data_IF_874241047401
#
_entry.id   IF_874241047401
#
_cell.length_a   1.000
_cell.length_b   1.000
_cell.length_c   1.000
_cell.angle_alpha   90.00
_cell.angle_beta   90.00
_cell.angle_gamma   90.00
#
_symmetry.space_group_name_H-M   'P 1'
#
loop_
_entity.id
_entity.type
_entity.pdbx_description
1 polymer ?
#
# COMPACT_ATOMS: atom_id res chain seq x y z
N UNK A 1 5.90 -54.35 -1.70
CA UNK A 1 5.23 -54.22 -2.69
C UNK A 1 5.50 -52.62 -2.80
N UNK A 2 6.52 -51.99 -3.39
CA UNK A 2 6.83 -50.67 -4.16
C UNK A 2 5.80 -49.33 -3.91
N UNK A 3 6.55 -48.39 -3.09
CA UNK A 3 6.94 -47.24 -3.51
C UNK A 3 5.97 -46.91 -4.89
N UNK A 4 5.19 -45.86 -4.95
CA UNK A 4 4.23 -45.26 -6.18
C UNK A 4 3.19 -43.89 -6.05
N UNK A 5 3.70 -42.92 -4.79
CA UNK A 5 2.85 -42.40 -4.68
C UNK A 5 3.64 -40.68 -4.07
N UNK A 6 5.15 -40.92 -4.42
CA UNK A 6 5.28 -39.45 -4.04
C UNK A 6 5.94 -38.88 -5.29
N UNK A 7 5.50 -39.13 -6.38
CA UNK A 7 5.27 -38.18 -7.83
C UNK A 7 4.23 -36.94 -7.75
N UNK A 8 4.26 -36.01 -7.17
CA UNK A 8 4.03 -34.28 -7.75
C UNK A 8 4.00 -33.32 -6.81
N UNK A 9 4.99 -33.52 -6.04
CA UNK A 9 5.72 -32.17 -5.03
C UNK A 9 6.44 -31.91 -6.43
N UNK A 10 6.23 -30.87 -7.01
CA UNK A 10 7.20 -30.39 -7.66
C UNK A 10 7.60 -28.71 -6.52
N UNK A 11 8.99 -29.93 -5.94
CA UNK A 11 9.84 -29.59 -5.33
C UNK A 11 11.08 -29.05 -5.93
N UNK A 12 10.76 -27.65 -6.76
CA UNK A 12 11.98 -27.03 -7.32
C UNK A 12 13.02 -27.35 -6.71
N UNK A 13 14.35 -28.78 -6.70
CA UNK A 13 15.09 -28.64 -5.41
C UNK A 13 16.47 -28.03 -5.25
N UNK A 14 15.95 -26.76 -4.78
CA UNK A 14 17.32 -26.19 -4.11
C UNK A 14 17.52 -26.46 -3.18
N UNK A 15 18.53 -27.57 -3.18
CA UNK A 15 19.57 -28.34 -2.10
C UNK A 15 19.56 -27.54 -0.40
N UNK A 16 18.63 -28.53 0.07
CA UNK A 16 18.03 -27.70 1.10
C UNK A 16 19.39 -28.13 2.71
N UNK A 17 20.19 -26.99 2.84
CA UNK A 17 20.96 -27.33 3.51
C UNK A 17 22.68 -27.53 2.86
N UNK A 18 23.52 -26.03 3.36
CA UNK A 18 24.96 -25.94 3.05
C UNK A 18 25.07 -25.42 1.60
N UNK A 19 24.17 -23.84 1.90
CA UNK A 19 25.07 -22.68 1.43
C UNK A 19 25.09 -21.54 2.55
N UNK A 20 25.99 -21.46 3.21
CA UNK A 20 26.43 -20.75 4.00
C UNK A 20 26.36 -19.30 3.36
N UNK A 21 25.31 -18.25 3.73
CA UNK A 21 25.64 -16.87 3.87
C UNK A 21 25.06 -16.32 2.59
N UNK A 22 23.63 -15.85 3.01
CA UNK A 22 22.95 -14.63 2.42
C UNK A 22 22.82 -14.39 0.43
N UNK A 23 21.49 -14.64 0.00
CA UNK A 23 20.43 -14.41 -0.79
C UNK A 23 19.73 -14.89 -1.28
N UNK A 24 18.79 -16.29 -0.79
CA UNK A 24 17.42 -16.70 -1.21
C UNK A 24 16.23 -16.22 0.63
N UNK A 25 15.06 -15.74 -0.08
CA UNK A 25 14.27 -16.03 0.82
C UNK A 25 13.12 -17.33 0.14
N UNK A 26 12.85 -18.13 1.18
CA UNK A 26 12.21 -19.37 1.05
C UNK A 26 11.00 -19.06 1.74
N UNK A 27 9.81 -19.59 0.94
CA UNK A 27 8.43 -20.16 1.54
C UNK A 27 8.79 -21.96 1.23
N UNK A 28 7.52 -22.45 2.20
CA UNK A 28 7.21 -23.90 2.10
C UNK A 28 5.23 -24.16 2.42
N UNK A 29 4.73 -24.93 1.86
CA UNK A 29 3.66 -25.49 2.24
C UNK A 29 3.79 -26.64 2.74
N UNK A 30 3.14 -27.09 4.08
CA UNK A 30 3.22 -28.59 4.05
C UNK A 30 1.90 -28.69 5.36
N UNK A 31 1.28 -30.30 5.12
CA UNK A 31 0.19 -30.98 5.82
C UNK A 31 0.11 -31.74 6.85
N UNK A 32 1.83 -32.11 7.50
CA UNK A 32 1.56 -33.02 8.31
C UNK A 32 2.90 -32.51 9.08
N UNK A 33 3.01 -33.32 10.06
CA UNK A 33 3.78 -33.15 11.47
C UNK A 33 5.49 -33.42 10.75
N UNK A 34 5.98 -34.24 9.84
CA UNK A 34 7.21 -34.65 9.77
C UNK A 34 7.27 -32.89 8.71
N UNK A 35 6.28 -32.18 8.50
CA UNK A 35 7.08 -30.90 7.45
C UNK A 35 7.59 -29.59 8.53
N UNK A 36 7.04 -29.84 10.11
CA UNK A 36 6.73 -28.79 10.91
C UNK A 36 8.26 -28.11 11.45
N UNK A 37 9.30 -28.99 10.99
CA UNK A 37 10.79 -28.42 11.36
C UNK A 37 10.90 -27.58 9.66
N UNK A 38 10.62 -27.59 8.83
CA UNK A 38 10.84 -27.14 7.71
C UNK A 38 9.91 -25.75 7.23
N UNK A 39 8.68 -25.81 7.84
CA UNK A 39 7.44 -24.55 8.13
C UNK A 39 8.28 -24.04 8.62
N UNK A 40 8.87 -23.91 10.19
CA UNK A 40 9.43 -23.08 11.00
C UNK A 40 10.69 -22.58 10.49
N UNK A 41 11.42 -23.56 9.73
CA UNK A 41 12.99 -22.97 9.54
C UNK A 41 12.79 -22.10 7.85
N UNK A 42 11.82 -22.51 7.07
CA UNK A 42 10.85 -21.63 6.20
C UNK A 42 10.84 -19.73 6.38
N UNK A 43 11.41 -19.21 5.80
CA UNK A 43 11.07 -17.37 5.92
C UNK A 43 9.39 -17.17 5.84
N UNK A 44 8.82 -17.99 5.51
CA UNK A 44 7.22 -17.57 5.32
C UNK A 44 6.84 -19.11 5.48
N UNK A 45 6.06 -19.97 6.39
CA UNK A 45 5.72 -21.15 6.39
C UNK A 45 4.11 -21.32 6.04
N UNK A 46 3.73 -21.81 5.62
CA UNK A 46 1.95 -22.19 5.13
C UNK A 46 1.53 -23.41 5.62
N UNK A 47 0.82 -24.14 6.60
CA UNK A 47 0.40 -24.87 6.43
C UNK A 47 -1.09 -25.53 5.62
N UNK A 48 -0.59 -26.22 5.53
CA UNK A 48 -2.57 -26.68 4.62
C UNK A 48 -3.60 -27.93 5.55
N UNK A 49 -2.73 -28.00 6.55
CA UNK A 49 -3.59 -28.69 7.75
C UNK A 49 -3.91 -27.83 8.72
N UNK A 50 -5.69 -28.10 9.42
CA UNK A 50 -5.82 -27.22 10.92
C UNK A 50 -4.98 -27.68 12.12
N UNK A 51 -4.36 -28.92 11.56
CA UNK A 51 -4.12 -29.69 12.65
C UNK A 51 -2.48 -29.19 13.54
N UNK A 52 -1.73 -30.39 13.92
CA UNK A 52 -0.68 -29.98 14.27
C UNK A 52 0.37 -29.14 13.80
N UNK A 53 0.38 -29.44 12.19
CA UNK A 53 1.41 -28.40 11.37
C UNK A 53 0.75 -27.22 11.20
N UNK A 54 -0.37 -26.83 12.23
CA UNK A 54 -0.32 -25.25 12.01
C UNK A 54 0.06 -24.24 13.17
N UNK A 55 0.23 -25.46 14.20
CA UNK A 55 1.07 -24.85 15.51
C UNK A 55 2.56 -24.61 15.14
N UNK A 56 3.48 -24.87 13.81
CA UNK A 56 4.48 -24.74 13.81
C UNK A 56 4.49 -23.70 12.13
N UNK A 57 3.37 -23.06 11.86
CA UNK A 57 3.67 -22.04 10.83
C UNK A 57 3.01 -20.52 11.22
N UNK A 58 3.20 -19.61 10.30
CA UNK A 58 2.70 -18.24 10.92
C UNK A 58 1.53 -18.13 9.75
N UNK A 59 1.30 -19.01 8.54
CA UNK A 59 0.24 -18.64 8.15
C UNK A 59 -0.63 -20.52 7.86
N UNK A 60 -1.81 -20.61 8.12
CA UNK A 60 -2.81 -22.05 8.17
C UNK A 60 -3.98 -21.18 7.22
N UNK A 61 -3.84 -22.11 5.91
CA UNK A 61 -5.26 -22.23 4.82
C UNK A 61 -5.93 -22.94 5.70
N UNK A 62 -7.21 -22.27 5.28
CA UNK A 62 -8.31 -23.33 5.84
C UNK A 62 -8.94 -24.04 4.52
N UNK A 63 -8.53 -23.67 3.53
CA UNK A 63 -8.64 -24.75 2.58
C UNK A 63 -7.38 -25.65 2.01
N UNK A 64 -7.53 -26.87 2.18
CA UNK A 64 -6.27 -27.92 2.05
C UNK A 64 -5.79 -27.86 0.54
N UNK A 65 -5.45 -26.67 0.25
CA UNK A 65 -4.82 -26.45 -1.71
C UNK A 65 -4.00 -25.55 -1.01
N UNK A 66 -2.77 -25.05 -2.61
CA UNK A 66 -2.54 -24.43 -2.25
C UNK A 66 -2.43 -22.87 -2.84
N UNK A 67 -3.98 -22.25 -3.27
CA UNK A 67 -4.44 -21.71 -3.81
C UNK A 67 -3.90 -20.05 -2.92
N UNK A 68 -4.03 -20.36 -1.64
CA UNK A 68 -3.88 -19.55 -0.67
C UNK A 68 -2.26 -18.78 -1.08
N UNK A 69 -1.44 -19.40 -1.47
CA UNK A 69 -0.06 -18.83 -2.13
C UNK A 69 0.35 -17.98 -2.92
N UNK A 70 -0.67 -17.70 -4.15
CA UNK A 70 -0.94 -16.51 -4.90
C UNK A 70 -1.32 -15.43 -4.05
N UNK A 71 -2.10 -15.53 -3.22
CA UNK A 71 -2.66 -14.94 -1.97
C UNK A 71 -2.08 -13.70 -1.32
N UNK A 72 -1.32 -14.86 -0.62
CA UNK A 72 -0.56 -14.49 0.04
C UNK A 72 0.77 -13.59 -0.64
N UNK A 73 1.50 -13.93 -1.54
CA UNK A 73 2.08 -12.93 -2.44
C UNK A 73 1.98 -12.00 -2.85
N UNK A 74 0.38 -11.86 -3.36
CA UNK A 74 -0.69 -10.96 -3.45
C UNK A 74 -0.17 -9.46 -2.33
N UNK A 75 -0.79 -9.80 -1.37
CA UNK A 75 -0.87 -9.39 0.31
C UNK A 75 0.74 -9.03 0.54
N UNK A 76 1.67 -9.70 0.38
CA UNK A 76 2.69 -9.34 0.97
C UNK A 76 3.20 -8.06 0.36
N UNK A 77 3.17 -8.25 -1.46
CA UNK A 77 3.91 -7.01 -2.54
C UNK A 77 2.93 -5.92 -1.98
N UNK A 78 1.82 -6.28 -1.76
CA UNK A 78 0.84 -5.00 -1.62
C UNK A 78 1.32 -4.02 -0.61
N UNK A 79 1.48 -4.76 0.92
CA UNK A 79 2.07 -3.92 2.02
C UNK A 79 3.24 -3.56 1.75
N UNK A 80 3.92 -4.56 1.41
CA UNK A 80 5.57 -3.86 1.32
C UNK A 80 5.16 -2.55 -0.02
N UNK A 81 4.60 -2.33 -0.85
CA UNK A 81 4.28 -1.10 -1.62
C UNK A 81 3.46 0.02 -0.74
N UNK A 82 2.70 -0.39 0.20
CA UNK A 82 2.38 0.09 0.83
C UNK A 82 3.19 0.97 1.91
N UNK A 83 4.05 0.44 2.69
CA UNK A 83 4.91 0.85 3.45
C UNK A 83 5.83 1.59 3.29
N UNK A 84 6.22 0.94 2.10
CA UNK A 84 7.22 2.32 1.29
C UNK A 84 6.53 3.60 0.82
N UNK A 85 5.38 3.62 0.63
CA UNK A 85 4.46 5.00 0.27
C UNK A 85 4.37 5.92 1.45
N UNK A 86 3.97 4.92 2.49
CA UNK A 86 3.89 5.54 4.20
C UNK A 86 5.32 5.87 4.27
N UNK A 87 6.41 5.33 4.10
CA UNK A 87 7.71 6.06 4.78
C UNK A 87 8.12 7.19 4.28
N UNK A 88 7.83 7.37 2.41
CA UNK A 88 8.18 8.05 1.77
C UNK A 88 7.39 9.35 2.00
N UNK A 89 6.43 9.29 2.15
CA UNK A 89 5.18 10.30 2.89
C UNK A 89 5.07 10.59 4.09
N UNK A 90 6.18 9.84 5.37
CA UNK A 90 6.82 10.26 6.51
C UNK A 90 7.60 11.44 6.06
N UNK A 91 8.35 10.89 5.31
CA UNK A 91 10.16 11.70 5.17
C UNK A 91 9.77 13.01 4.86
N UNK A 92 8.92 12.87 3.42
CA UNK A 92 8.44 14.19 2.61
C UNK A 92 7.62 15.49 3.69
N UNK A 93 6.70 14.53 4.60
CA UNK A 93 6.07 15.76 5.44
C UNK A 93 6.92 16.54 6.18
N UNK A 94 7.43 15.96 7.02
CA UNK A 94 8.79 15.95 7.67
C UNK A 94 9.36 17.19 7.70
N UNK A 95 10.32 16.93 6.36
CA UNK A 95 10.53 17.88 5.59
C UNK A 95 10.06 19.23 5.26
N UNK A 96 9.01 18.96 4.56
CA UNK A 96 7.87 19.74 4.48
C UNK A 96 7.59 20.92 5.50
N UNK A 97 7.21 20.70 6.67
CA UNK A 97 7.04 21.08 7.90
C UNK A 97 8.40 21.65 8.54
N UNK A 98 9.03 21.11 8.47
CA UNK A 98 10.55 21.65 8.71
C UNK A 98 10.69 23.13 8.06
N UNK A 99 10.96 22.92 6.75
CA UNK A 99 11.38 23.97 5.89
C UNK A 99 10.17 25.22 6.34
N UNK A 100 8.87 25.10 6.59
CA UNK A 100 7.92 26.26 6.89
C UNK A 100 8.06 26.90 8.17
N UNK A 101 8.91 25.64 9.38
CA UNK A 101 9.39 26.06 10.34
C UNK A 101 10.83 27.27 10.76
N UNK A 102 11.57 26.20 9.72
CA UNK A 102 12.66 27.49 9.26
C UNK A 102 12.58 28.61 8.44
N UNK A 103 11.76 28.58 8.15
CA UNK A 103 11.23 30.10 7.21
C UNK A 103 10.59 31.09 8.28
N UNK A 104 10.31 30.63 9.20
CA UNK A 104 9.39 31.23 10.59
C UNK A 104 10.56 31.67 11.36
N UNK A 105 11.30 30.58 11.73
CA UNK A 105 12.31 30.91 12.68
C UNK A 105 13.33 32.17 12.20
N UNK A 106 13.91 32.08 10.06
CA UNK A 106 14.68 32.84 9.78
C UNK A 106 13.85 34.54 10.18
N UNK A 107 12.62 34.47 10.42
CA UNK A 107 12.25 35.94 10.63
C UNK A 107 11.89 36.03 11.82
N UNK A 108 11.86 35.13 13.29
CA UNK A 108 12.32 35.55 14.50
C UNK A 108 10.69 35.01 14.97
N UNK A 109 9.78 34.16 14.28
CA UNK A 109 8.64 33.51 15.08
C UNK A 109 8.08 32.57 14.54
N UNK A 110 7.78 31.65 15.62
CA UNK A 110 7.23 30.24 15.67
C UNK A 110 5.80 29.63 14.97
N UNK A 111 5.56 29.28 14.28
CA UNK A 111 3.99 28.51 14.24
C UNK A 111 3.61 28.40 15.49
N UNK A 112 2.33 28.39 15.80
CA UNK A 112 1.01 28.17 16.83
C UNK A 112 1.34 26.85 17.05
N UNK A 113 1.02 26.21 18.60
CA UNK A 113 0.37 25.18 18.98
C UNK A 113 -1.05 24.56 18.12
N UNK A 114 -1.72 25.27 17.46
CA UNK A 114 -2.92 24.75 16.86
C UNK A 114 -2.86 24.88 15.46
N UNK A 115 -1.48 25.25 14.76
CA UNK A 115 -0.93 25.56 13.84
C UNK A 115 -0.16 23.29 13.45
N UNK A 116 0.43 23.19 14.39
CA UNK A 116 1.15 22.41 14.46
C UNK A 116 -0.24 20.80 14.51
N UNK A 117 -0.80 20.90 15.56
CA UNK A 117 -1.78 20.11 15.57
C UNK A 117 -2.98 19.78 14.01
N UNK A 118 -2.99 21.75 13.61
CA UNK A 118 -3.99 20.95 12.31
C UNK A 118 -3.36 20.46 11.91
N UNK A 119 -1.99 20.43 11.41
CA UNK A 119 -1.05 20.28 10.28
C UNK A 119 -1.06 18.70 10.69
N UNK A 120 -0.39 18.32 11.77
CA UNK A 120 0.07 16.78 12.05
C UNK A 120 -1.03 15.88 12.48
N UNK A 121 -2.38 16.41 13.33
CA UNK A 121 -3.44 15.54 13.67
C UNK A 121 -4.35 15.28 12.28
N UNK A 122 -4.80 16.88 11.93
CA UNK A 122 -5.87 16.58 10.97
C UNK A 122 -5.37 16.14 9.62
N UNK A 123 -4.69 17.26 9.39
CA UNK A 123 -3.77 16.61 7.76
C UNK A 123 -2.68 15.21 7.52
N UNK A 124 -1.78 14.99 8.72
CA UNK A 124 -0.76 14.15 8.12
C UNK A 124 -1.05 12.93 8.86
N UNK A 125 -2.14 12.66 9.56
CA UNK A 125 -1.82 11.34 10.49
C UNK A 125 -2.51 10.54 9.85
N UNK A 126 -3.44 10.67 9.04
CA UNK A 126 -4.80 9.26 8.60
C UNK A 126 -3.77 9.02 7.07
N UNK A 127 -3.60 9.74 6.34
CA UNK A 127 -3.18 8.96 5.53
C UNK A 127 -1.52 8.03 4.93
N UNK A 128 -1.04 8.20 5.97
CA UNK A 128 -0.25 6.70 6.12
C UNK A 128 -0.08 5.64 6.77
N UNK A 129 -1.37 5.88 7.58
CA UNK A 129 -2.26 4.86 8.74
C UNK A 129 -3.08 4.39 7.18
N UNK A 130 -3.85 4.77 6.35
CA UNK A 130 -4.91 4.06 5.57
C UNK A 130 -3.91 3.69 4.10
N UNK A 131 -2.83 4.07 3.83
CA UNK A 131 -1.90 3.04 2.99
C UNK A 131 -1.87 1.41 3.24
N UNK A 132 -1.89 0.86 3.81
CA UNK A 132 -1.96 -0.58 4.17
C UNK A 132 -3.38 -1.24 4.24
N UNK A 133 -4.70 -0.46 3.92
CA UNK A 133 -5.71 -1.11 3.89
C UNK A 133 -6.21 -1.16 2.50
N UNK A 134 -5.10 -0.50 1.32
CA UNK A 134 -5.05 -0.73 -0.02
C UNK A 134 -4.96 -1.82 -0.41
N UNK A 135 -6.04 -2.54 -1.23
CA UNK A 135 -6.27 -3.75 -1.56
C UNK A 135 -5.45 -4.19 -2.44
N UNK A 136 -4.62 -5.92 -2.44
CA UNK A 136 -3.63 -5.94 -3.83
C UNK A 136 -4.11 -5.93 -4.93
N UNK A 137 -3.47 -5.79 -5.51
CA UNK A 137 -3.96 -6.12 -6.97
C UNK A 137 -4.36 -7.11 -7.94
N UNK A 138 -5.03 -7.76 -8.83
CA UNK A 138 -5.81 -9.20 -8.86
C UNK A 138 -4.60 -10.07 -9.39
N UNK A 139 -3.37 -9.53 -10.13
CA UNK A 139 -2.92 -10.02 -11.09
C UNK A 139 -1.03 -9.90 -10.24
N UNK A 140 -0.20 -10.95 -10.54
CA UNK A 140 1.37 -10.97 -9.85
C UNK A 140 1.98 -10.71 -11.25
N UNK A 141 2.88 -9.52 -10.85
CA UNK A 141 3.77 -9.06 -11.49
C UNK A 141 4.94 -9.86 -11.11
N UNK A 142 5.88 -9.84 -12.54
CA UNK A 142 7.15 -10.27 -12.29
C UNK A 142 8.54 -9.58 -11.76
N UNK A 143 7.71 -8.25 -11.71
CA UNK A 143 9.26 -7.24 -11.00
C UNK A 143 8.46 -7.03 -9.87
N UNK A 144 9.29 -7.04 -8.50
CA UNK A 144 8.58 -7.05 -6.93
C UNK A 144 8.71 -5.56 -6.91
N UNK A 145 8.02 -4.88 -5.88
CA UNK A 145 7.94 -3.78 -5.57
C UNK A 145 9.67 -3.00 -4.88
N UNK A 146 9.60 -2.36 -4.78
CA UNK A 146 11.08 -1.29 -4.06
C UNK A 146 10.96 -2.45 -2.51
N UNK A 147 12.57 -3.09 -3.12
CA UNK A 147 13.03 -3.83 -1.97
C UNK A 147 13.92 -2.85 -0.59
N UNK A 148 14.80 -1.29 -1.25
CA UNK A 148 15.59 -0.63 -0.43
C UNK A 148 15.14 0.65 -0.65
N UNK A 149 15.44 1.29 0.39
CA UNK A 149 14.89 2.72 0.88
C UNK A 149 16.21 3.27 -0.18
N UNK A 150 17.20 3.14 -0.12
CA UNK A 150 18.18 3.32 -0.56
C UNK A 150 18.46 3.20 -2.29
N UNK A 151 17.31 2.56 -2.81
CA UNK A 151 17.25 2.88 -4.28
C UNK A 151 17.12 4.32 -4.58
N UNK A 152 17.97 4.65 -6.30
CA UNK A 152 18.29 5.75 -7.04
C UNK A 152 16.88 6.46 -6.87
N UNK A 153 15.91 5.57 -7.63
CA UNK A 153 14.93 6.09 -8.15
C UNK A 153 13.59 6.67 -6.39
N UNK A 154 13.69 6.16 -5.65
CA UNK A 154 13.54 6.22 -4.53
C UNK A 154 13.75 7.56 -3.63
N UNK A 155 15.75 7.89 -3.69
CA UNK A 155 16.16 8.59 -3.12
C UNK A 155 15.74 9.96 -4.30
N UNK A 156 15.60 9.94 -5.42
CA UNK A 156 15.75 11.02 -6.69
C UNK A 156 13.99 11.30 -6.58
N UNK A 157 13.22 10.85 -6.03
CA UNK A 157 11.30 10.61 -5.08
C UNK A 157 11.15 11.72 -4.45
N UNK A 158 11.66 11.35 -3.33
CA UNK A 158 12.48 11.92 -1.94
C UNK A 158 12.62 13.39 -2.05
N UNK A 159 13.74 13.33 -3.04
CA UNK A 159 14.74 14.69 -2.75
C UNK A 159 13.90 15.93 -3.76
N UNK A 160 13.87 15.48 -5.03
CA UNK A 160 13.06 16.10 -5.95
C UNK A 160 11.92 16.71 -5.62
N UNK A 161 10.94 15.83 -4.51
CA UNK A 161 9.45 16.30 -3.72
C UNK A 161 10.22 17.56 -2.81
N UNK A 162 10.90 17.32 -1.85
CA UNK A 162 11.31 18.53 -0.82
C UNK A 162 12.00 19.54 -1.64
N UNK A 163 12.67 19.45 -2.80
CA UNK A 163 13.25 20.88 -3.49
C UNK A 163 12.01 21.37 -4.29
N UNK A 164 11.34 20.86 -5.22
CA UNK A 164 9.74 21.17 -5.25
C UNK A 164 9.28 22.00 -4.07
N UNK A 165 9.34 21.42 -3.38
CA UNK A 165 8.27 22.12 -2.22
C UNK A 165 9.44 23.31 -1.63
N UNK A 166 10.41 23.54 -1.35
CA UNK A 166 11.48 24.63 -0.95
C UNK A 166 10.72 25.46 -1.77
N UNK A 167 11.14 25.26 -2.83
CA UNK A 167 10.88 26.02 -4.37
C UNK A 167 9.42 26.81 -4.25
N UNK A 168 8.44 26.42 -4.10
CA UNK A 168 7.16 27.10 -3.82
C UNK A 168 7.15 27.71 -2.45
N UNK A 169 7.82 27.24 -1.36
CA UNK A 169 8.06 27.90 0.01
C UNK A 169 8.47 29.45 -0.19
N UNK A 170 9.63 29.31 -1.15
CA UNK A 170 10.61 30.82 -1.25
C UNK A 170 9.04 31.58 -2.38
N UNK A 171 8.67 30.94 -3.32
CA UNK A 171 8.10 31.74 -3.67
C UNK A 171 6.63 32.84 -3.14
N UNK A 172 5.83 31.32 -2.08
CA UNK A 172 5.10 32.18 -1.06
C UNK A 172 5.64 33.05 -0.36
N UNK A 173 6.62 33.36 0.43
CA UNK A 173 7.67 33.67 1.08
C UNK A 173 8.33 35.26 0.16
N UNK A 174 8.48 35.21 -0.83
CA UNK A 174 8.74 36.53 -1.72
C UNK A 174 7.42 36.93 -2.18
N UNK A 175 6.39 36.32 -2.10
CA UNK A 175 5.18 37.22 -2.67
C UNK A 175 4.78 38.05 -1.38
N UNK A 176 4.63 37.40 -0.60
CA UNK A 176 3.90 38.14 0.61
C UNK A 176 4.74 39.01 1.17
N UNK A 177 6.60 39.51 1.31
CA UNK A 177 7.39 40.22 1.58
C UNK A 177 7.06 41.80 -0.02
N UNK A 178 6.68 40.99 -0.67
CA UNK A 178 5.96 42.45 -1.94
C UNK A 178 4.94 43.02 -1.43
N UNK A 179 3.69 42.68 -0.39
CA UNK A 179 2.70 43.06 -0.23
C UNK A 179 2.87 44.53 0.20
N UNK A 180 2.05 45.70 -0.16
CA UNK A 180 2.33 46.86 0.80
C UNK A 180 2.61 47.01 1.68
N UNK A 181 0.89 46.24 2.09
CA UNK A 181 0.54 46.06 3.70
C UNK A 181 1.58 45.39 4.27
N UNK A 182 2.49 44.76 4.30
CA UNK A 182 3.15 43.59 4.88
C UNK A 182 4.22 44.59 5.39
N UNK A 183 3.65 43.99 6.90
CA UNK A 183 4.95 44.92 8.48
C UNK A 183 6.08 43.44 8.50
N UNK A 184 6.77 43.94 8.62
CA UNK A 184 7.86 42.91 9.05
C UNK A 184 7.83 43.06 10.44
N UNK A 185 7.72 41.79 10.97
CA UNK A 185 7.88 41.10 12.14
C UNK A 185 8.98 41.85 13.35
N UNK A 186 8.06 42.51 14.27
CA UNK A 186 8.43 42.94 15.28
C UNK A 186 8.70 42.17 16.72
N UNK A 187 10.03 41.43 17.09
CA UNK A 187 9.85 41.02 18.60
C UNK A 187 9.50 41.28 19.68
N UNK A 188 8.06 40.47 19.99
CA UNK A 188 7.87 41.23 21.19
C UNK A 188 8.46 40.27 22.69
N UNK A 189 9.26 40.97 23.52
CA UNK A 189 10.40 40.49 24.43
C UNK A 189 8.83 39.75 25.81
N UNK A 190 7.83 40.14 25.36
CA UNK A 190 6.80 40.14 26.42
C UNK A 190 6.24 38.83 26.31
N UNK A 191 5.63 38.69 24.84
CA UNK A 191 4.71 37.53 24.22
C UNK A 191 5.74 36.70 23.23
N UNK A 192 6.71 35.99 24.21
CA UNK A 192 7.67 34.55 23.83
C UNK A 192 6.94 33.79 23.12
N UNK A 193 5.60 33.30 24.06
CA UNK A 193 5.08 32.29 23.99
C UNK A 193 3.84 32.31 23.01
N UNK A 194 3.53 33.60 22.29
CA UNK A 194 1.94 33.83 22.06
C UNK A 194 2.55 35.00 20.69
N UNK A 195 3.37 34.97 20.09
CA UNK A 195 3.75 35.82 18.91
C UNK A 195 2.16 36.55 18.18
N UNK A 196 2.28 37.51 17.60
CA UNK A 196 0.95 38.06 17.07
C UNK A 196 1.50 37.48 15.92
N UNK A 197 -0.11 37.28 15.23
CA UNK A 197 -0.15 37.07 14.02
C UNK A 197 0.45 37.44 13.05
N UNK A 198 0.75 37.17 11.99
CA UNK A 198 1.62 37.70 10.81
C UNK A 198 1.28 37.33 9.47
N UNK A 199 0.93 38.56 8.53
CA UNK A 199 0.51 37.93 7.37
C UNK A 199 1.78 36.87 6.77
N UNK A 200 3.07 36.95 6.75
CA UNK A 200 4.14 35.77 6.52
C UNK A 200 4.10 34.84 7.16
N UNK A 201 3.50 34.02 8.70
CA UNK A 201 2.90 33.35 9.16
C UNK A 201 2.13 32.68 8.27
N UNK A 202 1.15 33.18 7.72
CA UNK A 202 -0.33 33.16 7.43
C UNK A 202 0.20 32.09 5.89
N UNK A 203 1.27 32.89 5.00
CA UNK A 203 1.30 32.42 3.98
C UNK A 203 2.21 31.73 3.53
N UNK A 204 3.51 31.16 4.64
CA UNK A 204 4.16 30.67 4.78
C UNK A 204 3.45 29.25 5.20
N UNK A 205 2.51 29.30 6.00
CA UNK A 205 1.90 27.46 6.70
C UNK A 205 0.48 27.60 5.74
N UNK A 206 -0.16 28.40 4.92
CA UNK A 206 -0.65 28.17 4.17
C UNK A 206 -0.22 27.37 2.79
N UNK A 207 0.79 27.61 2.28
CA UNK A 207 1.86 27.01 1.19
C UNK A 207 1.99 25.73 1.85
N UNK A 208 2.42 25.54 2.85
CA UNK A 208 3.11 24.31 3.70
C UNK A 208 1.78 23.12 4.21
N UNK A 209 0.62 23.79 4.39
CA UNK A 209 -0.65 22.86 3.90
C UNK A 209 -0.69 21.81 2.98
N UNK A 210 -0.63 22.19 1.70
CA UNK A 210 -1.16 21.37 0.80
C UNK A 210 -0.24 20.67 0.40
N UNK A 211 1.17 21.01 0.38
CA UNK A 211 1.80 19.51 -0.10
C UNK A 211 1.58 18.41 0.92
N UNK A 212 1.10 18.39 2.44
CA UNK A 212 0.36 17.23 2.64
C UNK A 212 -0.47 16.48 2.03
N UNK A 213 -1.30 17.23 1.71
CA UNK A 213 -2.54 16.43 0.74
C UNK A 213 -1.71 15.98 -0.10
N UNK A 214 -0.84 16.74 -1.34
CA UNK A 214 -0.33 16.21 -2.27
C UNK A 214 0.36 15.19 -1.82
N UNK A 215 1.44 14.68 -1.28
CA UNK A 215 2.23 13.46 -1.23
C UNK A 215 1.14 12.53 -0.27
N UNK A 216 0.13 12.41 0.47
CA UNK A 216 -0.79 11.79 0.02
C UNK A 216 -1.46 11.24 -1.04
N UNK A 217 -1.57 12.32 -1.94
CA UNK A 217 -1.74 11.34 -3.67
C UNK A 217 -0.73 11.07 -4.25
N UNK A 218 0.47 11.45 -4.24
CA UNK A 218 1.49 11.06 -5.30
C UNK A 218 2.28 9.61 -4.54
N UNK A 219 2.02 9.56 -3.22
CA UNK A 219 3.05 8.21 -2.53
C UNK A 219 1.99 7.32 -2.31
N UNK A 220 1.16 7.11 -2.45
CA UNK A 220 0.03 6.30 -2.34
C UNK A 220 0.84 5.25 -3.38
N UNK A 221 0.77 3.67 -3.04
CA UNK A 221 1.26 2.73 -3.72
C UNK A 221 -0.55 2.81 -4.80
N UNK A 222 0.27 2.53 -5.83
CA UNK A 222 -1.15 2.29 -6.74
C UNK A 222 -0.70 0.46 -7.97
N UNK A 223 -1.53 0.45 -9.23
CA UNK A 223 -1.18 -0.48 -9.95
C UNK A 223 0.13 -0.39 -10.00
N UNK A 224 0.97 -1.51 -9.98
CA UNK A 224 0.57 -2.95 -10.36
C UNK A 224 0.06 -3.86 -9.14
N UNK A 225 0.92 -3.47 -7.64
CA UNK A 225 0.76 -3.79 -6.70
C UNK A 225 0.07 -3.63 -5.76
N UNK A 226 -0.78 -2.61 -5.82
CA UNK A 226 -2.18 -2.46 -5.35
C UNK A 226 -3.09 -2.18 -5.97
N UNK A 227 -4.45 -1.85 -5.99
CA UNK A 227 -5.67 -1.14 -6.72
C UNK A 227 -5.85 0.22 -6.57
N UNK A 228 -6.09 0.98 -7.26
CA UNK A 228 -6.65 2.68 -7.30
C UNK A 228 -6.91 3.00 -6.14
N UNK A 229 -6.47 4.14 -6.10
CA UNK A 229 -7.04 5.10 -5.01
C UNK A 229 -8.57 5.00 -5.06
N UNK A 230 -9.38 5.27 -6.06
CA UNK A 230 -10.81 5.05 -6.07
C UNK A 230 -11.47 4.24 -5.55
N UNK A 231 -10.98 3.37 -5.47
CA UNK A 231 -11.34 1.43 -4.77
C UNK A 231 -11.41 1.71 -3.52
N UNK A 232 -10.70 2.49 -2.94
CA UNK A 232 -10.80 2.39 -1.51
C UNK A 232 -11.71 3.58 -1.28
N UNK A 233 -12.86 3.61 -0.89
CA UNK A 233 -13.95 4.90 -0.51
C UNK A 233 -13.35 5.66 0.60
N UNK A 234 -13.19 4.98 2.09
CA UNK A 234 -12.39 5.35 2.88
C UNK A 234 -11.08 6.70 2.68
N UNK A 235 -10.47 6.04 1.68
CA UNK A 235 -9.26 6.41 1.79
C UNK A 235 -9.27 7.92 0.75
N UNK A 236 -10.31 7.82 -0.44
CA UNK A 236 -10.88 8.81 -1.37
C UNK A 236 -11.58 9.80 -0.19
N UNK A 237 -12.31 9.30 1.00
CA UNK A 237 -13.24 10.30 1.68
C UNK A 237 -12.18 10.76 2.60
N UNK A 238 -11.08 10.46 2.80
CA UNK A 238 -10.39 11.28 3.46
C UNK A 238 -9.53 12.26 2.92
N UNK A 239 -8.94 11.38 1.69
CA UNK A 239 -8.30 12.81 0.78
C UNK A 239 -9.09 14.02 0.44
N UNK A 240 -9.91 13.62 -0.05
CA UNK A 240 -11.02 14.75 0.02
C UNK A 240 -11.31 15.74 0.65
N UNK A 241 -11.71 15.41 2.35
CA UNK A 241 -11.68 16.03 3.33
C UNK A 241 -10.74 17.20 3.47
N UNK A 242 -8.98 16.61 2.93
CA UNK A 242 -8.01 16.97 3.49
C UNK A 242 -7.87 17.87 2.21
N UNK A 243 -8.11 17.87 1.29
CA UNK A 243 -8.02 18.94 0.06
C UNK A 243 -8.65 19.98 0.63
N UNK A 244 -10.74 19.72 1.18
CA UNK A 244 -11.35 20.88 1.24
C UNK A 244 -11.31 21.41 2.83
N UNK A 245 -10.26 20.60 3.87
CA UNK A 245 -10.36 21.56 5.24
C UNK A 245 -8.97 22.13 4.66
N UNK A 246 -7.80 22.17 3.83
CA UNK A 246 -7.21 22.60 3.58
C UNK A 246 -7.21 24.06 2.79
N UNK A 247 -8.14 24.00 1.64
CA UNK A 247 -8.76 24.67 0.86
C UNK A 247 -9.43 25.86 1.85
N UNK A 248 -10.03 25.27 2.31
CA UNK A 248 -11.10 26.08 3.66
C UNK A 248 -9.81 27.35 4.55
N UNK A 249 -9.36 26.59 4.61
CA UNK A 249 -8.25 27.17 5.67
C UNK A 249 -7.03 28.10 5.17
N UNK A 250 -6.77 27.99 4.04
CA UNK A 250 -5.84 28.76 2.87
C UNK A 250 -7.06 30.12 2.20
N UNK A 251 -8.69 30.10 2.05
CA UNK A 251 -9.05 30.98 1.60
C UNK A 251 -10.09 31.70 2.78
N UNK A 252 -10.55 31.35 3.35
CA UNK A 252 -11.35 32.24 4.22
C UNK A 252 -11.72 30.89 5.78
N UNK A 253 -10.73 31.16 6.68
CA UNK A 253 -11.47 30.02 7.66
C UNK A 253 -12.41 30.61 8.42
N UNK A 254 -13.09 30.55 9.33
CA UNK A 254 -13.83 30.85 10.60
C UNK A 254 -13.13 31.58 11.34
N UNK A 255 -13.52 32.72 12.32
CA UNK A 255 -12.38 33.26 13.29
C UNK A 255 -11.67 32.59 14.53
N UNK A 256 -12.49 31.82 14.84
CA UNK A 256 -12.31 30.66 15.97
C UNK A 256 -11.10 29.59 15.24
N UNK A 257 -11.16 29.49 13.83
CA UNK A 257 -9.82 28.58 13.19
C UNK A 257 -8.95 29.22 13.22
N UNK A 258 -8.96 30.54 12.47
CA UNK A 258 -7.86 31.44 12.27
C UNK A 258 -7.17 31.93 13.65
N UNK A 259 -7.88 32.09 14.97
CA UNK A 259 -7.41 32.56 15.99
C UNK A 259 -6.54 31.17 17.01
N UNK A 260 -6.93 29.90 16.81
CA UNK A 260 -6.29 28.89 17.15
C UNK A 260 -5.04 28.30 16.01
N UNK A 261 -5.38 28.73 14.62
CA UNK A 261 -3.86 28.71 14.10
C UNK A 261 -3.41 29.75 14.22
N UNK A 262 -3.55 30.80 14.59
CA UNK A 262 -2.66 31.99 14.41
C UNK A 262 -2.78 32.79 13.08
N UNK A 263 -3.34 33.04 12.35
CA UNK A 263 -3.28 33.27 11.02
C UNK A 263 -4.24 34.91 11.36
N UNK A 264 -3.20 35.98 10.21
CA UNK A 264 -3.58 37.44 10.05
C UNK A 264 -4.56 37.46 8.73
N UNK A 265 -5.80 37.89 8.74
CA UNK A 265 -6.45 38.13 7.97
C UNK A 265 -6.32 39.50 6.89
N UNK A 266 -5.81 38.77 5.56
CA UNK A 266 -5.05 39.95 4.34
C UNK A 266 -5.96 40.74 4.65
N UNK A 267 -5.74 42.38 3.99
CA UNK A 267 -6.49 43.36 4.08
C UNK A 267 -7.27 43.43 2.49
N UNK A 268 -6.28 41.86 1.42
CA UNK A 268 -7.18 42.14 0.30
C UNK A 268 -6.95 40.68 0.31
N UNK A 269 -8.59 39.97 -0.04
CA UNK A 269 -8.85 38.56 -0.35
C UNK A 269 -7.79 38.13 -1.46
N UNK A 270 -7.47 39.03 -2.29
CA UNK A 270 -6.51 38.49 -3.54
C UNK A 270 -5.81 37.80 -2.95
N UNK A 271 -4.70 38.35 -2.18
CA UNK A 271 -3.75 37.59 -1.63
C UNK A 271 -4.12 35.68 -0.79
N UNK A 272 -5.13 35.65 -0.91
CA UNK A 272 -5.85 34.38 -0.08
C UNK A 272 -5.96 33.79 -1.72
N UNK A 273 -6.62 33.82 -2.38
CA UNK A 273 -6.33 33.26 -3.71
C UNK A 273 -5.37 33.19 -4.64
N UNK A 274 -4.55 34.26 -4.44
CA UNK A 274 -2.87 33.80 -5.12
C UNK A 274 -2.16 32.78 -4.49
N UNK A 275 -2.54 32.82 -3.15
CA UNK A 275 -1.43 31.61 -2.22
C UNK A 275 -2.16 30.39 -2.66
N UNK A 276 -3.35 30.49 -2.45
CA UNK A 276 -4.22 29.56 -3.22
C UNK A 276 -3.80 28.92 -4.64
N UNK A 277 -3.97 29.46 -5.29
CA UNK A 277 -3.90 29.18 -6.59
C UNK A 277 -2.47 28.39 -6.77
N UNK A 278 -1.29 29.01 -6.09
CA UNK A 278 -0.13 28.65 -6.17
C UNK A 278 0.19 27.82 -5.77
N UNK A 279 -0.52 27.18 -4.86
CA UNK A 279 -0.88 25.67 -3.78
C UNK A 279 -1.57 24.56 -4.81
N UNK A 280 -2.46 24.82 -5.60
CA UNK A 280 -2.65 24.21 -6.54
C UNK A 280 -2.02 23.98 -7.89
N UNK A 281 -0.62 25.24 -8.38
CA UNK A 281 0.39 25.06 -8.79
C UNK A 281 1.01 23.90 -9.02
N UNK A 282 1.19 23.70 -7.35
CA UNK A 282 2.15 23.30 -6.89
C UNK A 282 1.65 21.61 -6.62
N UNK A 283 0.68 21.60 -6.30
CA UNK A 283 0.07 20.05 -6.43
C UNK A 283 0.05 19.63 -8.10
N UNK A 284 -0.52 20.62 -9.16
CA UNK A 284 -0.19 19.96 -10.47
C UNK A 284 1.10 19.55 -10.81
N UNK A 285 2.01 20.51 -10.23
CA UNK A 285 3.80 20.64 -11.05
C UNK A 285 3.95 18.76 -10.33
N UNK A 286 3.74 18.96 -8.56
CA UNK A 286 4.31 18.23 -8.04
C UNK A 286 3.51 16.19 -8.86
N UNK A 287 2.10 16.34 -8.82
CA UNK A 287 1.60 15.43 -9.75
C UNK A 287 2.33 14.76 -10.80
N UNK A 288 2.55 15.96 -11.66
CA UNK A 288 2.70 15.29 -12.82
C UNK A 288 4.64 15.15 -12.67
N UNK A 289 5.37 15.55 -11.95
CA UNK A 289 6.43 14.95 -12.14
C UNK A 289 6.80 13.66 -10.93
N UNK A 290 5.60 13.31 -10.05
CA UNK A 290 6.05 12.17 -9.54
C UNK A 290 5.21 10.97 -9.89
N UNK A 291 3.86 11.22 -10.61
CA UNK A 291 3.45 10.32 -11.19
C UNK A 291 3.82 9.75 -12.55
N UNK A 292 4.10 11.03 -13.60
CA UNK A 292 3.94 10.61 -14.90
C UNK A 292 5.54 10.66 -15.20
N UNK A 293 6.85 11.70 -14.71
CA UNK A 293 8.00 11.70 -14.95
C UNK A 293 8.71 10.57 -14.24
N UNK A 294 8.53 10.81 -12.43
CA UNK A 294 9.38 9.40 -12.33
C UNK A 294 8.71 7.87 -11.66
N UNK A 295 6.97 8.23 -11.56
CA UNK A 295 6.61 6.57 -11.40
C UNK A 295 6.14 6.19 -13.26
N UNK A 296 6.13 6.66 -13.84
CA UNK A 296 6.29 6.35 -15.23
C UNK A 296 7.13 6.28 -16.33
N UNK A 297 7.53 7.15 -16.53
CA UNK A 297 8.66 7.89 -17.58
C UNK A 297 9.93 6.75 -17.06
N UNK A 298 10.67 7.51 -15.99
CA UNK A 298 11.82 6.82 -15.38
C UNK A 298 11.85 5.30 -14.91
N UNK A 299 10.99 4.52 -14.09
CA UNK A 299 10.15 3.25 -14.23
C UNK A 299 10.60 2.35 -15.57
N UNK A 300 9.36 2.94 -15.89
CA UNK A 300 9.19 2.28 -17.38
C UNK A 300 10.23 2.31 -18.67
N UNK A 301 10.70 3.33 -18.67
CA UNK A 301 11.69 3.08 -20.08
C UNK A 301 13.35 3.32 -19.63
N UNK A 302 13.69 4.15 -18.46
CA UNK A 302 15.19 4.64 -18.23
C UNK A 302 15.35 3.23 -17.56
N UNK A 303 14.65 2.73 -16.07
CA UNK A 303 15.47 2.13 -15.44
C UNK A 303 15.21 0.67 -16.30
N UNK A 304 14.91 0.02 -17.12
CA UNK A 304 14.72 -1.26 -17.78
C UNK A 304 15.69 -0.82 -18.82
N UNK A 305 16.14 0.60 -19.46
CA UNK A 305 17.47 0.18 -20.33
C UNK A 305 18.36 0.41 -19.76
N UNK A 306 19.06 1.08 -18.32
CA UNK A 306 20.34 0.74 -17.79
C UNK A 306 20.41 -0.63 -16.82
N UNK A 307 19.33 -1.03 -16.94
CA UNK A 307 19.55 -2.84 -16.33
C UNK A 307 20.04 -3.76 -17.63
N UNK A 308 19.39 -3.39 -18.87
CA UNK A 308 20.06 -3.65 -20.06
C UNK A 308 21.70 -3.33 -20.37
N UNK A 309 21.66 -2.45 -20.04
CA UNK A 309 23.41 -1.96 -19.86
C UNK A 309 23.96 -2.95 -18.84
N UNK A 310 23.90 -2.86 -18.08
CA UNK A 310 24.46 -3.38 -17.01
C UNK A 310 24.58 -4.73 -16.77
N UNK A 311 23.73 -5.51 -17.36
CA UNK A 311 23.91 -6.87 -17.48
C UNK A 311 22.88 -7.62 -16.13
N UNK A 312 22.87 -9.10 -16.11
CA UNK A 312 22.19 -9.91 -15.10
C UNK A 312 23.37 -9.42 -13.42
N UNK A 313 22.60 -9.05 -12.73
CA UNK A 313 23.06 -8.69 -11.22
C UNK A 313 22.71 -9.47 -10.39
N UNK A 314 21.40 -10.20 -10.34
CA UNK A 314 20.91 -10.82 -9.30
C UNK A 314 21.60 -12.60 -9.93
N UNK A 315 21.88 -13.00 -8.13
CA UNK A 315 22.07 -14.65 -8.47
C UNK A 315 21.55 -15.66 -9.16
N UNK A 316 20.14 -15.46 -9.29
CA UNK A 316 19.51 -16.05 -9.61
C UNK A 316 19.35 -16.04 -11.83
N UNK A 317 19.18 -14.98 -11.94
CA UNK A 317 19.30 -14.48 -13.50
C UNK A 317 20.74 -15.00 -13.43
N UNK A 318 21.65 -14.82 -13.23
CA UNK A 318 22.57 -15.32 -13.23
C UNK A 318 22.69 -17.34 -13.82
N UNK A 319 22.10 -17.93 -12.70
CA UNK A 319 21.53 -19.28 -12.63
C UNK A 319 20.99 -19.71 -13.97
N UNK A 320 19.77 -18.74 -14.07
CA UNK A 320 18.57 -18.91 -15.05
C UNK A 320 19.56 -19.20 -16.41
N UNK A 321 20.43 -17.90 -16.32
CA UNK A 321 21.63 -17.55 -17.66
C UNK A 321 22.21 -19.06 -17.74
N UNK A 322 22.59 -19.51 -17.14
CA UNK A 322 23.76 -20.91 -17.01
C UNK A 322 23.11 -21.61 -17.40
N UNK A 323 21.72 -22.08 -16.59
CA UNK A 323 21.04 -23.22 -17.07
C UNK A 323 20.46 -22.93 -18.24
N UNK A 324 19.63 -21.93 -18.64
CA UNK A 324 19.19 -21.63 -20.04
C UNK A 324 20.58 -21.67 -21.49
N UNK A 325 21.72 -21.94 -21.17
CA UNK A 325 22.86 -22.21 -21.43
C UNK A 325 23.33 -23.92 -21.75
N UNK A 326 23.22 -24.12 -20.50
CA UNK A 326 23.30 -25.72 -20.20
C UNK A 326 22.42 -26.60 -20.89
N UNK A 327 22.94 -27.03 -22.10
CA UNK A 327 21.98 -28.12 -23.11
C UNK A 327 21.65 -29.62 -22.39
N UNK A 328 22.28 -29.86 -21.59
CA UNK A 328 21.78 -31.22 -20.74
C UNK A 328 20.75 -31.09 -19.35
N UNK A 329 20.73 -29.46 -18.99
CA UNK A 329 19.30 -29.01 -18.25
C UNK A 329 18.01 -29.56 -19.19
N UNK A 330 17.16 -30.05 -18.50
CA UNK A 330 15.49 -30.02 -19.38
C UNK A 330 15.46 -28.81 -19.36
N UNK A 331 15.05 -28.48 -20.64
CA UNK A 331 14.48 -27.14 -21.14
C UNK A 331 13.51 -26.45 -19.70
N UNK A 332 13.55 -25.36 -19.09
CA UNK A 332 12.73 -24.83 -18.48
C UNK A 332 11.61 -24.79 -19.19
N UNK A 333 10.58 -25.26 -18.82
CA UNK A 333 9.56 -25.19 -19.83
C UNK A 333 8.51 -23.58 -19.68
N UNK A 334 8.84 -23.13 -21.29
CA UNK A 334 7.70 -22.06 -21.79
C UNK A 334 6.47 -22.60 -21.13
N UNK A 335 5.88 -21.25 -20.49
CA UNK A 335 4.85 -21.66 -20.48
C UNK A 335 3.60 -21.46 -21.58
N UNK A 336 4.12 -22.75 -22.38
CA UNK A 336 3.47 -22.62 -23.62
C UNK A 336 2.12 -23.68 -23.12
N UNK A 337 1.12 -23.24 -23.39
CA UNK A 337 0.08 -23.68 -23.98
C UNK A 337 -0.62 -24.74 -23.98
N UNK A 338 -0.25 -26.01 -23.15
CA UNK A 338 -0.83 -27.13 -23.72
C UNK A 338 -1.93 -26.92 -24.30
N UNK A 339 -1.93 -27.51 -24.81
CA UNK A 339 -3.66 -27.73 -25.31
C UNK A 339 -4.19 -28.75 -24.70
N UNK A 340 -4.78 -28.37 -24.28
CA UNK A 340 -5.88 -29.41 -23.15
C UNK A 340 -5.92 -30.79 -23.35
N UNK A 341 -5.55 -31.87 -22.79
CA UNK A 341 -5.67 -33.46 -22.97
C UNK A 341 -6.69 -33.25 -23.55
N UNK A 342 -6.48 -34.65 -24.79
CA UNK A 342 -7.85 -34.95 -25.84
C UNK A 342 -9.12 -35.08 -24.83
N UNK A 343 -8.63 -35.63 -23.65
CA UNK A 343 -9.73 -36.12 -23.18
C UNK A 343 -10.82 -35.10 -22.30
N UNK A 344 -10.19 -33.53 -22.16
CA UNK A 344 -10.89 -32.73 -21.80
C UNK A 344 -12.16 -31.93 -22.67
N UNK A 345 -13.54 -32.79 -22.80
CA UNK A 345 -14.38 -31.90 -23.50
C UNK A 345 -15.35 -30.48 -23.16
N UNK A 346 -14.65 -29.82 -23.07
CA UNK A 346 -15.04 -28.33 -22.28
C UNK A 346 -16.53 -28.42 -22.60
N UNK A 347 -17.20 -28.83 -23.46
CA UNK A 347 -19.00 -28.99 -23.78
C UNK A 347 -19.33 -29.49 -22.50
N UNK A 348 -19.42 -31.27 -22.97
CA UNK A 348 -19.58 -31.99 -21.23
C UNK A 348 -18.95 -31.94 -19.84
N UNK A 349 -18.42 -30.38 -19.72
CA UNK A 349 -18.36 -29.78 -17.92
C UNK A 349 -19.51 -28.91 -18.33
N UNK A 350 -19.92 -27.81 -19.47
CA UNK A 350 -20.89 -26.91 -19.20
C UNK A 350 -22.11 -27.69 -19.43
N UNK A 351 -22.14 -28.38 -19.89
CA UNK A 351 -23.89 -29.59 -20.00
C UNK A 351 -23.97 -30.04 -18.83
N UNK A 352 -22.99 -30.23 -17.73
CA UNK A 352 -23.33 -30.58 -16.36
C UNK A 352 -23.71 -29.55 -15.11
N UNK A 353 -23.25 -28.33 -15.79
CA UNK A 353 -23.40 -26.85 -14.98
C UNK A 353 -24.87 -26.31 -15.57
N UNK A 354 -25.07 -26.68 -16.77
CA UNK A 354 -26.46 -26.02 -17.01
C UNK A 354 -27.84 -26.70 -16.69
N UNK A 355 -27.87 -28.32 -16.79
CA UNK A 355 -28.89 -29.12 -16.36
C UNK A 355 -29.61 -28.77 -14.84
N UNK A 356 -27.79 -28.36 -13.78
CA UNK A 356 -28.04 -28.11 -12.48
C UNK A 356 -28.93 -26.86 -12.49
N UNK A 357 -29.03 -26.05 -13.05
CA UNK A 357 -29.65 -24.59 -13.12
C UNK A 357 -30.93 -24.30 -13.50
N UNK A 358 -31.53 -25.79 -14.24
CA UNK A 358 -32.97 -25.30 -14.65
C UNK A 358 -33.78 -25.66 -14.07
N UNK A 359 -34.36 -26.51 -12.86
CA UNK A 359 -35.10 -27.08 -12.03
C UNK A 359 -35.61 -25.72 -11.03
N UNK A 360 -36.62 -25.06 -11.11
CA UNK A 360 -37.21 -24.08 -10.45
C UNK A 360 -37.64 -25.18 -9.10
N UNK A 361 -37.58 -24.29 -8.19
CA UNK A 361 -38.44 -25.16 -6.93
C UNK A 361 -39.70 -24.26 -6.67
N UNK A 362 -41.01 -25.66 -6.42
CA UNK A 362 -41.84 -25.14 -5.57
C UNK A 362 -42.27 -26.27 -4.60
N UNK A 363 -42.62 -25.88 -3.31
CA UNK A 363 -43.22 -26.80 -2.41
C UNK A 363 -44.36 -27.46 -1.93
N UNK A 364 -44.61 -28.35 -1.43
CA UNK A 364 -45.34 -28.98 -0.81
C UNK A 364 -44.90 -30.78 0.14
N UNK A 365 -45.31 -30.95 1.47
CA UNK A 365 -45.41 -32.03 2.25
C UNK A 365 -45.89 -33.23 1.43
N UNK A 366 -46.06 -34.09 2.58
CA UNK A 366 -44.97 -35.70 2.32
C UNK A 366 -45.52 -36.50 1.91
N UNK A 367 -45.87 -37.91 1.46
CA UNK A 367 -46.00 -39.33 1.74
C UNK A 367 -45.22 -40.34 1.29
N UNK A 368 -45.33 -41.37 2.80
CA UNK A 368 -44.41 -42.38 3.16
C UNK A 368 -44.39 -43.55 2.15
N UNK A 369 -43.12 -44.36 2.31
CA UNK A 369 -43.11 -45.57 2.10
C UNK A 369 -41.80 -46.14 2.24
N UNK A 370 -41.41 -47.34 2.51
CA UNK A 370 -40.39 -48.21 3.20
C UNK A 370 -39.69 -48.77 2.40
N UNK A 371 -38.59 -49.04 2.46
CA UNK A 371 -37.75 -50.47 2.73
C UNK A 371 -36.30 -50.25 1.34
N UNK A 372 -35.91 -51.19 2.33
CA UNK A 372 -34.31 -50.88 2.92
C UNK A 372 -33.09 -50.93 2.33
N UNK A 373 -32.23 -50.45 3.08
CA UNK A 373 -30.42 -50.63 2.83
C UNK A 373 -29.49 -50.17 2.18
N UNK A 374 -28.35 -49.17 2.41
CA UNK A 374 -27.25 -48.84 2.33
C UNK A 374 -26.94 -48.12 3.02
N UNK A 375 -25.18 -47.90 3.60
CA UNK A 375 -24.93 -47.21 4.43
C UNK A 375 -23.89 -46.19 3.72
N UNK A 376 -24.08 -44.88 3.05
CA UNK A 376 -23.73 -43.91 3.12
C UNK A 376 -23.65 -42.36 4.54
N UNK A 377 -23.06 -42.31 5.05
CA UNK A 377 -22.88 -40.85 5.46
C UNK A 377 -23.43 -40.05 4.24
N UNK A 378 -24.26 -38.76 4.79
CA UNK A 378 -24.28 -37.43 4.16
C UNK A 378 -23.46 -36.48 5.08
N UNK A 379 -22.73 -35.92 4.23
CA UNK A 379 -22.41 -34.40 4.82
C UNK A 379 -23.09 -33.58 4.47
N UNK A 380 -22.97 -32.61 5.82
CA UNK A 380 -23.82 -31.37 6.00
C UNK A 380 -23.55 -30.51 5.07
N UNK A 381 -23.74 -29.80 4.55
CA UNK A 381 -23.69 -28.32 3.46
C UNK A 381 -23.00 -27.57 4.65
N UNK A 382 -21.93 -26.56 4.02
CA UNK A 382 -21.65 -25.76 5.07
C UNK A 382 -22.13 -24.39 3.45
N UNK A 383 -22.64 -23.54 3.69
CA UNK A 383 -23.25 -21.74 3.33
C UNK A 383 -21.50 -21.37 3.04
N UNK A 384 -21.65 -20.63 2.06
CA UNK A 384 -20.04 -20.02 1.75
C UNK A 384 -20.04 -18.55 2.84
N UNK A 385 -19.25 -18.86 3.37
CA UNK A 385 -18.77 -17.46 4.39
C UNK A 385 -18.21 -16.53 3.60
N UNK A 386 -18.77 -15.30 2.54
CA UNK A 386 -17.28 -13.97 2.66
C UNK A 386 -16.66 -14.11 3.74
N UNK A 387 -15.26 -13.89 2.77
CA UNK A 387 -14.56 -13.75 3.48
C UNK A 387 -13.35 -12.65 3.95
N UNK A 388 -13.87 -12.33 5.50
CA UNK A 388 -13.75 -10.89 5.86
C UNK A 388 -12.47 -10.91 7.02
N UNK A 389 -11.29 -10.43 6.65
CA UNK A 389 -10.63 -10.70 7.57
C UNK A 389 -10.90 -9.71 8.80
N UNK A 390 -10.81 -10.42 10.15
CA UNK A 390 -10.98 -9.85 11.34
C UNK A 390 -9.34 -8.92 11.97
N UNK A 391 -9.43 -7.86 11.70
CA UNK A 391 -8.57 -7.40 12.22
C UNK A 391 -8.60 -7.11 14.28
N UNK A 392 -7.42 -7.16 14.91
CA UNK A 392 -7.12 -8.02 16.70
C UNK A 392 -7.94 -6.79 17.48
N UNK A 393 -9.01 -6.30 17.24
CA UNK A 393 -9.36 -5.37 17.74
C UNK A 393 -10.98 -6.09 18.46
N UNK A 394 -11.22 -7.31 17.92
CA UNK A 394 -12.36 -7.90 18.10
C UNK A 394 -12.41 -8.84 19.91
N UNK A 395 -11.74 -9.00 20.03
CA UNK A 395 -11.37 -10.24 21.25
C UNK A 395 -11.90 -9.72 22.74
N UNK A 396 -11.96 -8.11 22.90
CA UNK A 396 -12.56 -8.02 24.08
C UNK A 396 -13.67 -7.72 24.51
N UNK A 397 -15.21 -8.33 23.81
CA UNK A 397 -16.26 -8.10 23.93
C UNK A 397 -16.96 -9.53 24.42
N UNK A 398 -16.46 -10.51 24.86
CA UNK A 398 -16.95 -12.16 25.63
C UNK A 398 -16.88 -11.89 26.24
N UNK A 399 -15.94 -11.49 27.67
CA UNK A 399 -15.98 -11.98 29.15
C UNK A 399 -16.70 -10.78 29.60
N UNK A 400 -18.04 -11.04 29.82
CA UNK A 400 -19.22 -10.67 30.91
C UNK A 400 -20.18 -11.36 30.62
N UNK A 401 -20.74 -12.66 31.92
CA UNK A 401 -21.99 -13.22 31.69
C UNK A 401 -21.43 -14.70 32.52
N UNK A 402 -20.74 -15.11 33.08
CA UNK A 402 -21.25 -16.42 33.72
C UNK A 402 -20.31 -16.91 35.26
N UNK A 403 -21.25 -16.06 35.99
CA UNK A 403 -21.47 -16.02 37.72
C UNK A 403 -21.92 -15.95 38.34
#
# INVERSE_FOLDING_TARGET
>A
MTTSSQRNQVLVPLPVIESRSRRFQVGMCGDGANDCGALKAAHAGVSLSVAEASVASPFTAQKGNIQCVPDIIREGRATLAATFGSFRYMVCYCFVLLMGVLYLFWDGQQPSEGAYVFIDIVVSFLPPMLFGTMEAFDKITKRPPAKSISNFLSILSVLSFILIQTAFHVLAHFFSVRQPWNEPFVFDKTRIHTSAPTYMCTAVLSINCMPHVIAAVVFLPGPPYTKPMITNKLYMAVVVFEFLAVSYVILYPAPFIRDYINFREAPQFQFHVVIYMLSLLNFSISYLWEVYFIQHFLYHKIQPALRGMRGPIHVYEKIERELSLDTKWPPMGKADSEPASPDYDPDIALFRDSIIRRQPETPTMPLSRKFPGADVHEMNIYERPSVTFKTFRQSERRRHNES
#
